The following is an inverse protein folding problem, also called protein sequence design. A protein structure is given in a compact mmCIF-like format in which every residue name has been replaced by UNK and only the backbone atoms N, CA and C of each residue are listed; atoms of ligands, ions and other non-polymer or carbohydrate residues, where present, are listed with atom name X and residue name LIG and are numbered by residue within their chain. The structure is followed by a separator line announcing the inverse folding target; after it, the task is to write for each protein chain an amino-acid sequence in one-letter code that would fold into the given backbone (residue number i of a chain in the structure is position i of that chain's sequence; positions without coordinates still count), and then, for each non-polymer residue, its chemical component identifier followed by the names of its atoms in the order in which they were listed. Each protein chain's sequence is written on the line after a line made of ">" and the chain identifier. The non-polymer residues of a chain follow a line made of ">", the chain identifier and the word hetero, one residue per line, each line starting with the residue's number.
data_IF_219942123661
#
_entry.id   IF_219942123661
#
_cell.length_a   1.000
_cell.length_b   1.000
_cell.length_c   1.000
_cell.angle_alpha   90.00
_cell.angle_beta   90.00
_cell.angle_gamma   90.00
#
_symmetry.space_group_name_H-M   'P 1'
#
loop_
_entity.id
_entity.type
_entity.pdbx_description
1 polymer ?
#
# COMPACT_ATOMS: atom_id res chain seq x y z
N UNK A 1 12.62 -53.61 17.66
CA UNK A 1 12.98 -51.63 17.66
C UNK A 1 11.67 -51.15 18.13
N UNK A 2 11.54 -50.58 19.70
CA UNK A 2 10.67 -50.03 20.62
C UNK A 2 10.46 -48.97 20.12
N UNK A 3 8.84 -48.87 19.31
CA UNK A 3 8.39 -47.29 19.33
C UNK A 3 7.99 -46.86 19.76
N UNK A 4 8.33 -45.54 20.14
CA UNK A 4 7.91 -44.57 21.01
C UNK A 4 6.21 -44.07 20.60
N UNK A 5 5.32 -43.97 21.32
CA UNK A 5 4.00 -43.99 21.15
C UNK A 5 4.05 -42.52 20.88
N UNK A 6 3.36 -41.94 19.84
CA UNK A 6 3.73 -40.99 19.04
C UNK A 6 3.60 -39.74 20.01
N UNK A 7 2.44 -39.90 20.67
CA UNK A 7 2.09 -38.91 21.77
C UNK A 7 3.37 -38.69 22.80
N UNK A 8 4.13 -39.95 23.51
CA UNK A 8 4.94 -39.48 24.17
C UNK A 8 6.72 -39.13 23.48
N UNK A 9 6.92 -39.36 22.29
CA UNK A 9 7.45 -38.52 21.67
C UNK A 9 7.03 -37.01 21.74
N UNK A 10 6.53 -36.29 21.25
CA UNK A 10 5.45 -35.12 21.03
C UNK A 10 6.19 -34.30 22.87
N UNK A 11 5.58 -35.11 23.32
CA UNK A 11 5.44 -34.51 24.98
C UNK A 11 6.88 -34.26 25.30
N UNK A 12 8.28 -35.09 25.11
CA UNK A 12 9.26 -35.05 25.36
C UNK A 12 10.10 -33.73 24.35
N UNK A 13 9.49 -33.55 23.21
CA UNK A 13 10.06 -32.60 22.61
C UNK A 13 9.45 -31.46 22.87
N UNK A 14 8.33 -31.09 23.11
CA UNK A 14 7.95 -29.93 23.68
C UNK A 14 8.19 -29.87 25.08
N UNK A 15 8.78 -30.38 26.13
CA UNK A 15 8.99 -30.53 27.19
C UNK A 15 10.61 -29.82 27.19
N UNK A 16 11.66 -30.66 26.23
CA UNK A 16 13.03 -30.09 25.64
C UNK A 16 12.88 -28.62 24.90
N UNK A 17 11.85 -28.20 24.20
CA UNK A 17 12.16 -26.96 23.22
C UNK A 17 11.74 -26.05 24.35
N UNK A 18 11.08 -26.42 25.19
CA UNK A 18 10.18 -25.28 26.04
C UNK A 18 11.49 -24.94 26.78
N UNK A 19 12.09 -25.85 27.52
CA UNK A 19 13.40 -25.82 28.94
C UNK A 19 13.77 -25.20 27.88
N UNK A 20 14.57 -25.41 26.54
CA UNK A 20 15.54 -24.30 26.35
C UNK A 20 15.49 -23.31 25.94
N UNK A 21 14.32 -22.68 25.48
CA UNK A 21 13.34 -21.50 25.48
C UNK A 21 13.61 -20.66 26.38
N UNK A 22 13.31 -21.51 27.65
CA UNK A 22 13.47 -20.83 29.18
C UNK A 22 15.24 -20.75 29.43
N UNK A 23 15.58 -21.46 29.29
CA UNK A 23 16.94 -20.93 29.75
C UNK A 23 17.85 -20.03 28.62
N UNK A 24 17.55 -19.81 27.31
CA UNK A 24 18.20 -18.64 26.22
C UNK A 24 17.48 -17.75 26.89
N UNK A 25 16.14 -17.46 27.52
CA UNK A 25 15.50 -16.21 27.99
C UNK A 25 16.39 -15.49 29.41
N UNK A 26 16.48 -16.68 30.02
CA UNK A 26 17.04 -16.35 31.13
C UNK A 26 18.19 -15.68 31.23
N UNK A 27 19.28 -15.88 30.25
CA UNK A 27 20.53 -16.14 29.66
C UNK A 27 20.58 -14.61 29.09
N UNK A 28 19.35 -14.28 28.04
CA UNK A 28 19.30 -12.86 27.60
C UNK A 28 18.87 -11.86 28.38
N UNK A 29 17.76 -12.06 29.97
CA UNK A 29 17.53 -11.09 30.64
C UNK A 29 18.46 -10.76 31.43
N UNK A 30 19.50 -11.80 32.08
CA UNK A 30 20.72 -11.60 32.77
C UNK A 30 22.01 -10.81 32.08
N UNK A 31 22.21 -11.05 30.65
CA UNK A 31 22.79 -10.11 30.51
C UNK A 31 22.11 -8.68 30.29
N UNK A 32 21.08 -7.97 30.24
CA UNK A 32 20.19 -7.66 29.75
C UNK A 32 20.20 -6.12 31.28
N UNK A 33 20.40 -6.91 32.22
CA UNK A 33 20.05 -6.25 33.40
C UNK A 33 21.72 -6.10 33.78
N UNK A 34 22.39 -6.33 33.51
CA UNK A 34 24.00 -6.47 33.25
C UNK A 34 24.39 -5.15 32.50
N UNK A 35 23.83 -5.15 31.27
CA UNK A 35 24.39 -4.45 31.03
C UNK A 35 23.44 -2.71 30.82
N UNK A 36 22.24 -2.85 31.31
CA UNK A 36 21.66 -1.95 31.97
C UNK A 36 22.43 -1.18 33.31
N UNK A 37 22.66 -2.10 33.92
CA UNK A 37 23.75 -1.34 35.76
C UNK A 37 24.78 -0.79 35.00
N UNK A 38 25.77 -1.60 33.88
CA UNK A 38 27.17 -1.43 33.70
C UNK A 38 26.86 0.05 32.80
N UNK A 39 26.05 0.08 31.84
CA UNK A 39 26.31 1.44 30.79
C UNK A 39 25.09 1.93 30.20
N UNK A 40 23.86 1.71 30.70
CA UNK A 40 22.56 2.51 30.32
C UNK A 40 22.18 3.23 31.46
N UNK A 41 22.70 2.31 32.67
CA UNK A 41 22.17 3.35 33.70
C UNK A 41 22.43 5.09 34.43
N UNK A 42 21.40 5.82 33.70
CA UNK A 42 21.73 6.93 34.42
C UNK A 42 21.27 8.25 35.71
N UNK A 43 20.65 6.82 36.14
CA UNK A 43 20.06 7.73 37.56
C UNK A 43 20.72 7.21 39.23
N UNK A 44 20.50 7.08 40.04
CA UNK A 44 20.96 6.93 41.32
C UNK A 44 21.10 4.98 41.30
N UNK A 45 22.68 4.62 41.26
CA UNK A 45 23.43 3.58 41.45
C UNK A 45 22.37 2.32 41.61
N UNK A 46 21.79 1.42 41.37
CA UNK A 46 21.56 0.62 41.47
C UNK A 46 22.09 -0.93 41.36
N UNK A 47 21.46 -2.03 42.05
CA UNK A 47 22.31 -3.40 42.28
C UNK A 47 21.17 -4.71 41.87
N UNK A 48 22.46 -5.30 41.57
CA UNK A 48 20.82 -6.25 41.53
C UNK A 48 20.48 -6.97 42.35
N UNK A 49 18.83 -7.83 42.17
CA UNK A 49 18.16 -7.70 43.59
C UNK A 49 17.42 -9.18 43.15
N UNK A 50 18.23 -9.89 43.24
CA UNK A 50 17.53 -11.86 42.98
C UNK A 50 16.64 -11.38 41.29
N UNK A 51 16.21 -12.55 41.78
CA UNK A 51 15.28 -12.69 40.42
C UNK A 51 13.79 -12.78 40.78
N UNK A 52 12.47 -12.74 40.25
CA UNK A 52 11.32 -12.99 40.73
C UNK A 52 10.47 -13.91 39.84
N UNK A 53 10.26 -15.09 39.88
CA UNK A 53 9.15 -15.83 39.12
C UNK A 53 8.07 -15.26 38.47
N UNK A 54 7.46 -16.06 36.96
CA UNK A 54 6.29 -15.98 36.30
C UNK A 54 6.07 -16.68 35.41
N UNK A 55 4.79 -17.35 35.57
CA UNK A 55 4.51 -17.53 34.39
C UNK A 55 4.48 -17.00 32.73
N UNK A 56 5.26 -17.57 31.74
CA UNK A 56 5.04 -17.02 30.57
C UNK A 56 5.07 -17.88 29.70
N UNK A 57 3.51 -18.16 29.04
CA UNK A 57 3.04 -18.32 27.46
C UNK A 57 3.86 -18.42 26.02
N UNK A 58 4.91 -18.91 25.56
CA UNK A 58 5.26 -18.69 24.75
C UNK A 58 5.24 -19.52 23.28
N UNK A 59 5.42 -19.50 21.71
CA UNK A 59 4.89 -20.12 21.01
C UNK A 59 5.09 -22.01 21.08
N UNK A 60 6.01 -22.27 22.35
CA UNK A 60 5.97 -23.59 22.44
C UNK A 60 5.98 -24.41 23.35
N UNK A 61 5.22 -24.00 24.53
CA UNK A 61 4.40 -24.09 25.93
C UNK A 61 4.64 -22.96 26.73
N UNK A 62 4.05 -23.14 27.83
CA UNK A 62 3.63 -22.52 29.02
C UNK A 62 5.05 -22.55 29.75
N UNK A 63 5.87 -21.43 30.11
CA UNK A 63 7.03 -21.42 30.85
C UNK A 63 6.37 -21.14 32.03
N UNK A 64 6.46 -22.04 33.15
CA UNK A 64 5.72 -21.84 34.25
C UNK A 64 6.77 -20.90 35.29
N UNK A 65 8.14 -21.50 35.74
CA UNK A 65 8.89 -20.72 36.64
C UNK A 65 10.21 -19.77 35.82
N UNK A 66 9.89 -18.82 34.85
CA UNK A 66 10.47 -17.86 34.64
C UNK A 66 11.07 -16.82 35.13
N UNK A 67 12.48 -17.12 35.24
CA UNK A 67 13.27 -16.15 36.47
C UNK A 67 13.84 -14.87 35.73
N UNK A 68 13.29 -13.86 36.04
CA UNK A 68 13.24 -12.72 35.87
C UNK A 68 14.20 -11.85 36.79
N UNK A 69 15.42 -10.89 36.13
CA UNK A 69 16.34 -10.49 37.30
C UNK A 69 15.40 -9.14 37.31
N UNK A 70 16.04 -8.88 38.64
CA UNK A 70 15.29 -7.43 38.84
C UNK A 70 16.19 -6.17 39.74
N UNK A 71 16.21 -4.99 39.82
CA UNK A 71 17.39 -4.60 40.20
C UNK A 71 16.94 -3.97 41.76
N UNK A 72 17.90 -2.86 42.55
CA UNK A 72 17.10 -2.91 43.83
C UNK A 72 16.20 -1.64 43.78
N UNK A 73 16.22 -0.94 43.10
CA UNK A 73 15.46 0.10 42.83
C UNK A 73 14.11 0.06 42.07
N UNK A 74 14.08 -0.85 41.78
CA UNK A 74 12.67 -1.28 40.45
C UNK A 74 12.39 -0.61 39.38
N UNK A 75 14.12 0.43 38.73
CA UNK A 75 13.90 0.93 37.92
C UNK A 75 14.45 -0.40 36.39
N UNK A 76 14.79 -1.10 36.12
CA UNK A 76 14.88 -2.19 35.29
C UNK A 76 14.20 -2.33 34.39
N UNK A 77 13.70 -2.51 33.46
CA UNK A 77 12.34 -2.70 32.49
C UNK A 77 13.28 -3.59 31.24
N UNK A 78 12.90 -4.86 31.21
CA UNK A 78 13.48 -5.78 29.91
C UNK A 78 12.65 -5.17 28.89
N UNK A 79 13.50 -5.13 27.60
CA UNK A 79 13.15 -5.02 26.16
C UNK A 79 11.93 -6.54 25.66
N UNK A 80 12.24 -7.45 26.30
CA UNK A 80 12.08 -8.97 25.76
C UNK A 80 10.55 -9.01 25.90
N UNK A 81 9.90 -8.25 27.26
CA UNK A 81 8.38 -8.42 27.26
C UNK A 81 8.13 -6.75 28.02
N UNK A 82 6.82 -6.38 28.42
CA UNK A 82 6.16 -5.33 29.13
C UNK A 82 6.40 -6.08 30.22
N UNK A 83 5.70 -5.33 31.18
CA UNK A 83 5.26 -5.79 32.60
C UNK A 83 4.17 -5.74 32.74
N UNK A 84 3.44 -6.87 33.30
CA UNK A 84 2.40 -7.67 33.15
C UNK A 84 2.34 -8.64 31.96
N UNK A 85 2.78 -8.42 31.10
CA UNK A 85 2.88 -9.12 29.52
C UNK A 85 2.81 -10.79 30.07
N UNK A 86 1.41 -11.46 29.77
CA UNK A 86 1.57 -12.69 30.43
C UNK A 86 1.96 -13.84 28.77
N UNK A 87 1.82 -13.35 27.90
CA UNK A 87 2.30 -13.85 26.71
C UNK A 87 2.84 -13.50 25.46
N UNK A 88 4.12 -14.33 24.91
CA UNK A 88 4.63 -13.88 23.54
C UNK A 88 3.43 -13.11 22.61
N UNK A 89 3.68 -12.09 21.96
CA UNK A 89 2.95 -11.86 20.99
C UNK A 89 2.40 -12.04 19.33
N UNK A 90 3.94 -13.02 19.42
CA UNK A 90 4.03 -13.55 18.14
C UNK A 90 2.66 -14.64 17.19
N UNK A 91 1.49 -14.30 18.34
CA UNK A 91 0.24 -15.46 17.85
C UNK A 91 -0.70 -14.43 17.29
N UNK A 92 -0.48 -13.34 17.40
CA UNK A 92 -0.90 -11.84 17.40
C UNK A 92 -0.52 -11.44 16.00
N UNK A 93 1.09 -11.26 15.77
CA UNK A 93 1.53 -11.16 14.51
C UNK A 93 1.56 -12.19 13.10
N UNK A 94 1.37 -13.72 13.89
CA UNK A 94 1.13 -14.67 12.83
C UNK A 94 -0.57 -14.73 12.55
N UNK A 95 -1.36 -13.85 13.84
CA UNK A 95 -2.73 -13.70 12.73
C UNK A 95 -2.72 -12.53 12.05
N UNK A 96 -1.93 -11.62 12.34
CA UNK A 96 -1.74 -10.05 11.66
C UNK A 96 -1.18 -10.78 10.41
N UNK A 97 -0.24 -11.44 9.97
CA UNK A 97 -0.05 -12.28 8.94
C UNK A 97 -0.51 -13.21 7.85
N UNK A 98 -1.34 -14.03 8.63
CA UNK A 98 -2.70 -14.53 7.97
C UNK A 98 -3.68 -13.94 7.74
N UNK A 99 -3.96 -13.21 8.15
CA UNK A 99 -4.96 -11.70 7.48
C UNK A 99 -4.42 -10.90 6.36
N UNK A 100 -2.66 -10.58 6.42
CA UNK A 100 -2.33 -9.90 5.71
C UNK A 100 -1.87 -10.99 4.50
N UNK A 101 -1.94 -12.78 4.69
CA UNK A 101 -1.39 -13.48 3.86
C UNK A 101 -2.88 -13.87 2.67
N UNK A 102 -4.43 -13.85 3.64
CA UNK A 102 -4.95 -14.34 2.66
C UNK A 102 -6.23 -13.85 3.75
N UNK A 103 -6.25 -14.60 4.91
CA UNK A 103 -7.01 -15.57 5.24
C UNK A 103 -8.42 -14.52 5.87
N UNK A 104 -9.91 -15.16 5.74
CA UNK A 104 -10.86 -14.81 6.31
C UNK A 104 -10.68 -15.01 8.25
N UNK A 105 -11.63 -13.98 8.64
CA UNK A 105 -11.16 -14.10 10.22
C UNK A 105 -11.65 -15.57 11.06
N UNK A 106 -12.68 -16.02 9.91
CA UNK A 106 -12.88 -17.62 9.76
C UNK A 106 -11.89 -18.57 10.05
N UNK A 107 -11.29 -18.29 8.48
CA UNK A 107 -10.04 -19.44 8.49
C UNK A 107 -8.92 -19.21 9.60
N UNK A 108 -8.44 -18.39 9.53
CA UNK A 108 -7.96 -17.54 10.86
C UNK A 108 -7.97 -18.39 12.11
N UNK A 109 -9.34 -18.46 12.78
CA UNK A 109 -9.71 -18.88 13.58
C UNK A 109 -9.87 -20.32 13.38
N UNK A 110 -10.49 -21.42 12.60
CA UNK A 110 -10.09 -22.45 12.40
C UNK A 110 -8.59 -23.19 12.60
N UNK A 111 -7.69 -22.49 11.88
CA UNK A 111 -5.93 -22.57 11.82
C UNK A 111 -5.73 -22.35 13.27
N UNK A 112 -5.82 -21.18 14.01
CA UNK A 112 -5.37 -21.57 15.19
C UNK A 112 -6.39 -22.40 16.33
N UNK A 113 -7.20 -22.60 16.15
CA UNK A 113 -8.21 -23.69 16.71
C UNK A 113 -7.51 -25.10 16.32
N UNK A 114 -6.99 -25.13 15.43
CA UNK A 114 -6.29 -26.34 14.79
C UNK A 114 -4.94 -26.94 15.62
N UNK A 115 -4.33 -25.61 15.78
CA UNK A 115 -3.00 -25.55 16.36
C UNK A 115 -3.05 -25.63 18.01
N UNK A 116 -3.92 -24.78 18.26
CA UNK A 116 -3.97 -24.25 19.62
C UNK A 116 -4.91 -24.48 20.45
N UNK A 117 -5.80 -25.31 19.54
CA UNK A 117 -7.22 -25.58 20.17
C UNK A 117 -8.22 -24.97 20.76
N UNK A 118 -9.11 -24.78 20.95
CA UNK A 118 -10.72 -23.61 21.46
C UNK A 118 -10.15 -22.72 22.29
N UNK A 119 -8.72 -22.28 22.87
CA UNK A 119 -8.79 -21.00 23.45
C UNK A 119 -8.68 -19.34 22.73
N UNK A 120 -9.09 -20.02 21.75
CA UNK A 120 -9.10 -18.23 20.72
C UNK A 120 -10.74 -18.04 20.26
N UNK A 121 -11.56 -17.35 20.79
CA UNK A 121 -12.81 -17.04 20.05
C UNK A 121 -12.56 -16.04 18.65
N UNK A 122 -13.69 -16.29 17.39
CA UNK A 122 -13.53 -15.53 16.75
C UNK A 122 -13.43 -13.66 17.53
N UNK A 123 -14.00 -13.47 18.23
CA UNK A 123 -13.77 -12.27 19.02
C UNK A 123 -12.87 -11.78 19.59
N UNK A 124 -11.81 -13.07 19.90
CA UNK A 124 -10.14 -12.61 20.45
C UNK A 124 -9.66 -12.16 18.87
N UNK A 125 -9.79 -13.05 18.06
CA UNK A 125 -8.46 -12.60 16.34
C UNK A 125 -9.75 -11.27 16.18
N UNK A 126 -11.04 -10.64 16.72
CA UNK A 126 -11.29 -9.77 15.97
C UNK A 126 -10.68 -8.48 16.96
N UNK A 127 -10.28 -9.11 17.99
CA UNK A 127 -9.94 -7.54 18.80
C UNK A 127 -8.22 -7.71 18.40
N UNK A 128 -7.60 -8.40 18.27
CA UNK A 128 -5.92 -8.65 17.72
C UNK A 128 -6.17 -8.02 16.44
N UNK A 129 -7.13 -7.96 15.47
CA UNK A 129 -7.41 -6.93 14.54
C UNK A 129 -7.98 -5.68 14.55
N UNK A 130 -7.96 -5.03 15.61
CA UNK A 130 -8.52 -3.58 16.47
C UNK A 130 -6.64 -2.69 16.17
N UNK A 131 -6.01 -3.51 16.52
CA UNK A 131 -4.23 -2.80 16.46
C UNK A 131 -4.42 -2.34 15.38
N UNK A 132 -4.45 -3.12 14.24
CA UNK A 132 -4.66 -3.07 12.83
C UNK A 132 -5.41 -1.58 12.56
N UNK A 133 -6.40 -1.48 12.64
CA UNK A 133 -7.03 -0.24 12.90
C UNK A 133 -6.10 0.92 13.12
N UNK A 134 -5.63 0.90 14.38
CA UNK A 134 -4.76 2.44 14.73
C UNK A 134 -3.22 2.06 14.03
N UNK A 135 -2.96 1.24 13.26
CA UNK A 135 -1.61 0.96 12.32
C UNK A 135 -2.06 1.92 11.07
N UNK A 136 -3.69 1.85 10.82
CA UNK A 136 -4.40 2.54 9.26
C UNK A 136 -4.65 3.75 10.01
N UNK A 137 -4.93 4.39 10.83
CA UNK A 137 -4.97 5.43 11.33
C UNK A 137 -3.89 6.19 10.92
N UNK A 138 -2.71 6.11 11.40
CA UNK A 138 -1.42 6.39 11.66
C UNK A 138 -0.55 6.44 10.44
N UNK A 139 -0.99 5.42 9.84
CA UNK A 139 -0.35 5.39 8.06
C UNK A 139 -1.55 6.21 7.30
N UNK A 140 -2.83 6.11 7.44
CA UNK A 140 -3.39 7.49 6.79
C UNK A 140 -3.15 9.02 7.08
N UNK A 141 -2.26 9.17 8.40
CA UNK A 141 -1.90 10.64 8.96
C UNK A 141 -0.55 10.82 8.24
N UNK A 142 0.40 9.34 8.05
CA UNK A 142 1.86 9.88 8.03
C UNK A 142 2.02 10.70 6.89
N UNK A 143 2.82 11.67 7.50
CA UNK A 143 3.29 12.54 6.37
C UNK A 143 4.11 11.97 5.35
N UNK A 144 4.05 13.05 4.27
CA UNK A 144 4.26 12.53 2.70
C UNK A 144 5.62 13.59 2.29
N UNK A 145 6.59 13.20 1.67
CA UNK A 145 7.51 13.62 1.01
C UNK A 145 6.93 15.15 0.30
N UNK A 146 7.38 15.81 0.32
CA UNK A 146 7.15 17.54 -0.63
C UNK A 146 6.99 16.59 -2.13
N UNK A 147 8.15 16.53 -2.37
CA UNK A 147 7.81 16.24 -4.30
C UNK A 147 7.81 15.06 -4.84
N UNK A 148 6.99 15.04 -5.42
CA UNK A 148 6.47 14.30 -6.44
C UNK A 148 6.34 13.98 -7.42
N UNK A 149 7.13 13.14 -8.71
CA UNK A 149 7.59 13.51 -10.30
C UNK A 149 6.19 13.19 -10.72
N UNK A 150 5.35 12.24 -10.24
CA UNK A 150 4.33 11.87 -10.91
C UNK A 150 3.20 11.26 -9.57
N UNK A 151 1.92 11.82 -9.90
CA UNK A 151 0.93 11.23 -9.00
C UNK A 151 0.16 10.65 -9.70
N UNK A 152 -0.24 9.15 -9.41
CA UNK A 152 -1.56 8.46 -10.45
C UNK A 152 -2.79 8.47 -9.38
N UNK A 153 -3.68 8.62 -10.37
CA UNK A 153 -5.26 8.69 -9.41
C UNK A 153 -6.02 7.03 -10.38
N UNK A 154 -6.44 6.66 -9.19
CA UNK A 154 -7.34 5.27 -9.89
C UNK A 154 -8.72 4.72 -8.81
N UNK A 155 -9.62 4.96 -9.08
CA UNK A 155 -10.70 3.91 -8.78
C UNK A 155 -10.90 2.94 -8.78
N UNK A 156 -11.52 1.89 -7.70
CA UNK A 156 -12.04 0.35 -7.82
C UNK A 156 -13.33 0.58 -6.98
N UNK A 157 -13.94 -0.24 -7.73
CA UNK A 157 -15.79 -0.86 -6.98
C UNK A 157 -15.03 -1.73 -5.89
N UNK A 158 -15.68 -1.80 -5.04
CA UNK A 158 -15.84 -3.10 -3.73
C UNK A 158 -17.51 -3.29 -3.62
N UNK A 159 -17.35 -4.74 -3.25
CA UNK A 159 -18.73 -4.81 -2.66
C UNK A 159 -18.80 -4.74 -0.97
N UNK A 160 -19.72 -3.68 -0.59
CA UNK A 160 -19.89 -3.73 0.76
C UNK A 160 -21.12 -3.68 1.18
N UNK A 161 -21.44 -4.20 2.76
CA UNK A 161 -22.89 -4.37 3.29
C UNK A 161 -22.26 -3.38 4.16
N UNK A 162 -23.16 -2.31 4.27
CA UNK A 162 -24.32 -1.61 5.51
C UNK A 162 -25.15 -2.34 6.03
N UNK A 163 -26.59 -2.04 5.25
CA UNK A 163 -27.86 -2.18 5.62
C UNK A 163 -28.15 -3.34 4.23
N UNK A 164 -27.39 -3.00 3.19
CA UNK A 164 -27.76 -3.79 1.81
C UNK A 164 -26.70 -3.65 1.58
N UNK A 165 -25.80 -4.57 0.44
CA UNK A 165 -24.67 -5.04 -0.28
C UNK A 165 -24.85 -4.07 -1.55
N UNK A 166 -24.26 -3.00 -1.41
CA UNK A 166 -24.00 -1.91 -2.46
C UNK A 166 -22.31 -2.03 -3.20
N UNK A 167 -22.34 -1.10 -4.18
CA UNK A 167 -20.70 -1.10 -5.08
C UNK A 167 -20.51 0.35 -4.81
N UNK A 168 -18.70 0.49 -3.85
CA UNK A 168 -19.36 1.85 -2.89
C UNK A 168 -17.35 1.48 -3.93
N UNK A 169 -17.30 3.26 -4.27
CA UNK A 169 -16.02 3.36 -4.94
C UNK A 169 -14.48 3.27 -3.66
N UNK A 170 -13.73 2.87 -3.95
CA UNK A 170 -11.98 2.76 -3.54
C UNK A 170 -11.05 4.17 -4.03
N UNK A 171 -10.85 4.92 -3.66
CA UNK A 171 -10.09 5.74 -4.19
C UNK A 171 -8.32 5.64 -4.13
N UNK A 172 -7.92 5.64 -4.82
CA UNK A 172 -6.36 4.84 -4.55
C UNK A 172 -5.55 6.17 -5.33
N UNK A 173 -4.41 6.25 -4.68
CA UNK A 173 -3.41 7.73 -4.68
C UNK A 173 -2.07 6.68 -4.69
N UNK A 174 -0.99 6.63 -6.41
CA UNK A 174 -0.02 6.47 -6.10
C UNK A 174 1.24 7.33 -6.45
N UNK A 175 2.46 7.79 -5.91
CA UNK A 175 3.01 8.79 -6.26
C UNK A 175 4.74 8.34 -6.36
N UNK A 176 4.99 8.74 -7.84
CA UNK A 176 6.52 8.28 -7.79
C UNK A 176 7.52 9.45 -7.31
N UNK A 177 8.25 9.54 -6.08
CA UNK A 177 9.18 9.90 -5.87
C UNK A 177 10.49 10.61 -6.94
N UNK A 178 11.81 11.59 -6.28
CA UNK A 178 12.58 12.44 -7.12
C UNK A 178 13.27 10.88 -7.29
N UNK A 179 13.25 9.94 -6.60
CA UNK A 179 14.30 8.56 -6.93
C UNK A 179 13.43 7.81 -8.07
N UNK A 180 12.30 7.94 -8.45
CA UNK A 180 11.76 7.27 -9.45
C UNK A 180 10.98 5.92 -8.31
N UNK A 181 11.00 5.70 -7.51
CA UNK A 181 10.05 4.88 -6.65
C UNK A 181 8.98 5.55 -6.61
N UNK A 182 8.06 4.45 -6.63
CA UNK A 182 6.47 3.80 -6.56
C UNK A 182 5.95 4.30 -4.80
N UNK A 183 5.16 4.45 -4.68
CA UNK A 183 4.49 4.08 -3.78
C UNK A 183 2.92 4.48 -3.50
N UNK A 184 2.51 3.85 -2.69
CA UNK A 184 0.83 4.25 -2.18
C UNK A 184 0.92 5.12 -1.02
N UNK A 185 0.23 6.42 -1.57
CA UNK A 185 0.12 7.66 -0.88
C UNK A 185 -0.65 7.69 0.08
N UNK A 186 -2.04 7.45 -0.40
CA UNK A 186 -3.49 6.68 0.18
C UNK A 186 -4.24 6.16 -0.11
N UNK A 187 -5.16 5.41 0.18
CA UNK A 187 -6.46 5.22 0.06
C UNK A 187 -7.55 5.27 0.56
N UNK A 188 -9.00 5.90 -0.07
CA UNK A 188 -10.04 6.21 0.66
C UNK A 188 -11.38 5.00 0.51
N UNK A 189 -12.10 4.87 1.25
CA UNK A 189 -13.46 3.98 1.32
C UNK A 189 -14.39 4.50 1.24
N UNK A 190 -15.62 4.84 0.23
CA UNK A 190 -16.33 5.11 0.31
C UNK A 190 -17.71 5.81 -0.46
N UNK A 191 -18.45 5.45 -0.63
CA UNK A 191 -19.79 6.36 -1.40
C UNK A 191 -19.49 5.57 -3.10
N UNK A 192 -20.32 7.08 -3.99
CA UNK A 192 -19.96 6.73 -5.76
C UNK A 192 -18.81 7.16 -5.75
N UNK A 193 -18.09 7.30 -6.78
CA UNK A 193 -16.60 8.29 -7.64
C UNK A 193 -17.52 9.31 -8.11
N UNK A 194 -16.71 10.94 -7.18
CA UNK A 194 -16.96 11.95 -7.49
C UNK A 194 -16.27 13.05 -7.75
N UNK A 195 -16.25 13.88 -8.16
CA UNK A 195 -15.46 15.15 -8.37
C UNK A 195 -14.94 15.72 -6.96
N UNK A 196 -16.32 15.75 -6.00
CA UNK A 196 -15.43 16.12 -4.59
C UNK A 196 -15.15 14.81 -3.51
N UNK A 197 -15.46 13.82 -4.39
CA UNK A 197 -14.57 13.06 -3.51
C UNK A 197 -12.82 13.15 -3.77
N UNK A 198 -12.43 13.40 -5.02
CA UNK A 198 -11.27 13.37 -5.50
C UNK A 198 -10.81 14.69 -5.04
N UNK A 199 -11.09 15.90 -4.45
CA UNK A 199 -11.00 17.17 -3.91
C UNK A 199 -10.75 17.00 -2.54
N UNK A 200 -11.42 16.31 -1.56
CA UNK A 200 -10.97 15.87 -0.20
C UNK A 200 -9.89 14.72 -0.34
N UNK A 201 -9.68 13.58 -1.22
CA UNK A 201 -8.35 13.07 -1.50
C UNK A 201 -6.99 14.18 -1.66
N UNK A 202 -7.18 14.71 -3.16
CA UNK A 202 -6.07 15.50 -3.30
C UNK A 202 -5.95 16.85 -1.88
N UNK A 203 -6.76 17.13 -1.26
CA UNK A 203 -6.26 18.27 -0.58
C UNK A 203 -5.69 17.50 1.04
N UNK A 204 -6.23 16.44 1.42
CA UNK A 204 -5.63 15.36 2.33
C UNK A 204 -4.11 15.22 1.86
N UNK A 205 -3.51 14.68 0.87
CA UNK A 205 -2.35 14.03 0.20
C UNK A 205 -2.09 15.61 0.50
N UNK A 206 -2.46 17.00 -0.13
CA UNK A 206 -1.70 17.76 0.09
C UNK A 206 -1.16 18.48 1.65
N UNK A 207 -2.12 18.36 2.66
CA UNK A 207 -1.71 18.36 3.99
C UNK A 207 -1.32 17.55 4.40
N UNK A 208 -0.45 16.89 4.20
CA UNK A 208 0.12 15.79 4.26
C UNK A 208 1.88 16.16 3.97
N UNK A 209 1.81 16.81 3.09
CA UNK A 209 3.26 17.14 2.85
C UNK A 209 3.41 17.22 1.24
N UNK A 210 2.52 16.50 0.27
CA UNK A 210 2.53 16.24 -1.21
C UNK A 210 2.33 17.78 -1.94
N UNK A 211 3.36 18.54 -2.20
CA UNK A 211 3.03 19.90 -2.57
C UNK A 211 3.45 20.33 -3.89
N UNK A 212 4.86 19.74 -4.05
CA UNK A 212 5.34 19.82 -5.21
C UNK A 212 5.16 18.80 -6.32
N UNK A 213 4.21 18.80 -6.99
CA UNK A 213 3.86 17.67 -7.84
C UNK A 213 3.84 18.26 -9.57
N UNK A 214 5.01 17.77 -10.27
CA UNK A 214 4.79 17.85 -11.73
C UNK A 214 4.42 17.63 -12.49
N UNK A 215 3.45 16.06 -12.62
CA UNK A 215 2.21 15.63 -13.53
C UNK A 215 1.54 14.94 -12.71
N UNK A 216 0.15 14.77 -12.73
CA UNK A 216 -1.06 14.03 -12.19
C UNK A 216 -1.21 13.25 -13.13
N UNK A 217 -1.54 11.89 -13.29
CA UNK A 217 -1.88 11.09 -14.16
C UNK A 217 -3.02 10.06 -13.58
N UNK A 218 -4.38 10.39 -15.17
CA UNK A 218 -5.74 9.59 -13.97
C UNK A 218 -6.58 9.14 -15.46
N UNK A 219 -7.66 8.65 -15.10
CA UNK A 219 -8.32 8.57 -16.30
C UNK A 219 -9.27 9.72 -16.38
N UNK A 220 -9.96 10.02 -17.35
CA UNK A 220 -10.65 11.05 -18.00
C UNK A 220 -12.11 11.38 -17.17
N UNK A 221 -11.99 11.14 -15.91
CA UNK A 221 -13.33 11.09 -15.13
C UNK A 221 -13.80 12.39 -15.28
N UNK A 222 -15.09 12.98 -14.77
CA UNK A 222 -16.12 14.12 -15.23
C UNK A 222 -15.46 14.68 -14.22
N UNK A 223 -14.60 16.28 -13.88
CA UNK A 223 -14.68 16.98 -12.63
C UNK A 223 -13.19 16.61 -12.02
N UNK A 224 -12.72 15.76 -12.30
CA UNK A 224 -11.36 15.02 -11.57
C UNK A 224 -10.04 16.15 -12.14
N UNK A 225 -10.31 16.35 -13.68
CA UNK A 225 -9.07 17.50 -13.78
C UNK A 225 -9.18 18.50 -13.61
N UNK A 226 -10.45 19.26 -13.11
CA UNK A 226 -10.67 20.74 -12.66
C UNK A 226 -10.55 20.66 -10.87
N UNK A 227 -10.78 19.25 -10.38
CA UNK A 227 -9.97 19.30 -8.89
C UNK A 227 -8.53 19.58 -8.73
N UNK A 228 -7.97 18.45 -9.93
CA UNK A 228 -6.93 18.15 -9.64
C UNK A 228 -5.96 19.59 -10.17
N UNK A 229 -6.42 20.13 -11.04
CA UNK A 229 -5.97 22.00 -10.95
C UNK A 229 -5.74 22.51 -9.91
N UNK A 230 -7.33 22.56 -9.41
CA UNK A 230 -7.57 23.66 -8.09
C UNK A 230 -6.43 23.65 -7.21
N UNK A 231 -6.15 22.12 -7.06
CA UNK A 231 -5.33 21.49 -5.61
C UNK A 231 -3.99 21.56 -6.13
N UNK A 232 -3.44 21.60 -6.95
CA UNK A 232 -2.00 21.56 -7.62
C UNK A 232 -2.07 22.35 -9.11
N UNK A 233 -2.08 23.52 -9.08
CA UNK A 233 -2.37 24.66 -9.80
C UNK A 233 -0.56 24.65 -10.86
N UNK A 234 0.39 24.15 -10.33
CA UNK A 234 1.43 24.17 -11.02
C UNK A 234 1.79 22.74 -11.50
N UNK A 235 0.90 21.83 -11.50
CA UNK A 235 1.28 20.31 -11.89
C UNK A 235 0.57 20.42 -12.85
N UNK A 236 1.08 19.89 -14.59
CA UNK A 236 0.68 19.24 -15.66
C UNK A 236 -0.50 18.13 -15.35
N UNK A 237 -1.67 18.16 -16.43
CA UNK A 237 -2.34 17.00 -16.28
C UNK A 237 -2.10 16.23 -17.53
N UNK A 238 -1.95 14.48 -17.22
CA UNK A 238 -2.33 14.05 -18.40
C UNK A 238 -3.21 12.89 -18.20
N UNK A 239 -4.02 12.38 -18.98
CA UNK A 239 -5.25 11.70 -19.18
C UNK A 239 -4.51 10.31 -19.95
N UNK A 240 -5.00 9.07 -19.09
CA UNK A 240 -4.57 8.02 -19.51
C UNK A 240 -4.74 7.62 -21.36
N UNK A 241 -3.71 7.52 -22.22
CA UNK A 241 -4.42 6.98 -23.36
C UNK A 241 -4.60 5.68 -23.59
N UNK A 242 -3.96 5.00 -22.62
CA UNK A 242 -4.97 3.53 -22.91
C UNK A 242 -6.03 3.33 -22.04
N UNK A 243 -6.72 4.45 -20.96
CA UNK A 243 -8.30 4.01 -20.80
C UNK A 243 -8.91 4.71 -22.19
N UNK A 244 -8.22 5.81 -22.84
CA UNK A 244 -8.93 6.71 -23.81
C UNK A 244 -9.39 5.42 -25.07
N UNK A 245 -8.68 4.96 -25.22
CA UNK A 245 -8.35 4.03 -26.68
C UNK A 245 -9.50 2.75 -26.09
N UNK A 246 -9.33 2.02 -24.68
CA UNK A 246 -10.38 1.06 -24.25
C UNK A 246 -11.83 1.86 -23.80
N UNK A 247 -12.26 3.05 -23.74
CA UNK A 247 -13.62 3.78 -23.99
C UNK A 247 -13.56 3.75 -25.61
N UNK A 248 -12.66 4.05 -26.44
CA UNK A 248 -13.35 4.44 -28.07
C UNK A 248 -13.29 3.07 -28.32
N UNK A 249 -12.70 1.81 -27.94
CA UNK A 249 -12.67 0.60 -29.11
C UNK A 249 -14.14 0.08 -29.18
N UNK A 250 -14.65 0.02 -28.26
CA UNK A 250 -16.62 -0.61 -28.59
C UNK A 250 -17.28 0.16 -29.53
N UNK A 251 -16.92 1.74 -29.71
CA UNK A 251 -17.57 2.57 -30.97
C UNK A 251 -16.86 2.47 -32.01
N UNK A 252 -15.79 2.07 -32.34
CA UNK A 252 -15.50 1.40 -33.65
C UNK A 252 -16.42 0.11 -34.18
N UNK A 253 -16.37 0.00 -35.72
CA UNK A 253 -17.26 -1.01 -36.15
C UNK A 253 -15.80 -2.06 -36.16
N UNK A 254 -16.22 -3.20 -35.81
CA UNK A 254 -15.35 -4.69 -36.09
C UNK A 254 -14.54 -4.60 -37.44
N UNK A 255 -14.76 -4.04 -38.96
CA UNK A 255 -14.22 -4.06 -39.82
C UNK A 255 -13.02 -3.14 -39.90
N UNK A 256 -13.40 -2.00 -39.22
CA UNK A 256 -12.10 -0.92 -39.11
C UNK A 256 -11.10 -0.73 -37.44
N UNK A 257 -11.96 -1.55 -37.16
CA UNK A 257 -10.74 -1.39 -35.24
C UNK A 257 -9.37 -1.49 -35.42
N UNK A 258 -9.60 -2.61 -36.45
CA UNK A 258 -7.81 -2.83 -36.82
C UNK A 258 -7.02 -1.65 -37.05
N UNK A 259 -7.56 -0.60 -38.42
CA UNK A 259 -6.92 0.15 -39.06
C UNK A 259 -7.44 1.46 -38.36
N UNK A 260 -8.01 1.85 -37.34
CA UNK A 260 -8.31 2.78 -36.68
C UNK A 260 -7.46 2.67 -35.30
N UNK A 261 -7.07 1.80 -34.84
CA UNK A 261 -6.28 1.35 -34.06
C UNK A 261 -4.65 1.52 -34.57
N UNK A 262 -4.28 1.24 -35.43
CA UNK A 262 -2.68 1.46 -35.45
C UNK A 262 -2.09 2.75 -36.08
N UNK A 263 -3.32 3.34 -36.83
CA UNK A 263 -3.30 4.94 -37.17
C UNK A 263 -3.34 5.81 -35.89
N UNK A 264 -4.27 5.72 -34.83
CA UNK A 264 -4.49 5.85 -33.34
C UNK A 264 -2.85 5.69 -32.51
N UNK A 265 -1.89 4.71 -32.96
CA UNK A 265 -1.38 4.21 -32.00
C UNK A 265 0.13 5.05 -32.64
N UNK A 266 0.13 5.44 -33.96
CA UNK A 266 1.17 6.06 -34.37
C UNK A 266 1.18 7.54 -34.12
N UNK A 267 -0.15 8.27 -33.20
CA UNK A 267 -0.26 9.07 -32.85
C UNK A 267 0.96 9.42 -31.53
N UNK A 268 0.20 8.37 -30.00
CA UNK A 268 1.21 8.65 -29.42
C UNK A 268 2.52 7.89 -29.14
N UNK A 269 2.96 7.24 -30.26
CA UNK A 269 4.36 6.78 -30.34
C UNK A 269 5.10 7.58 -30.80
N UNK A 270 4.89 8.50 -31.82
CA UNK A 270 5.45 9.92 -32.67
C UNK A 270 6.51 9.80 -31.62
N UNK A 271 7.96 10.78 -32.33
CA UNK A 271 8.73 11.01 -32.07
C UNK A 271 8.85 12.26 -30.97
N UNK A 272 8.20 13.13 -31.02
CA UNK A 272 7.76 14.60 -30.25
C UNK A 272 6.25 14.47 -30.66
N UNK A 273 5.59 15.70 -29.65
CA UNK A 273 4.25 15.96 -29.41
C UNK A 273 4.21 17.11 -30.71
N UNK A 274 4.74 17.75 -31.59
CA UNK A 274 4.61 18.16 -32.51
C UNK A 274 4.36 17.29 -33.87
N UNK A 275 4.52 16.08 -33.74
CA UNK A 275 4.96 15.22 -35.03
C UNK A 275 3.46 14.47 -34.55
N UNK A 276 3.06 14.33 -33.27
CA UNK A 276 2.65 13.62 -32.69
C UNK A 276 1.32 14.20 -33.44
N UNK A 277 1.02 15.74 -33.19
CA UNK A 277 -0.20 16.17 -33.30
C UNK A 277 -0.37 16.14 -35.21
N UNK A 278 0.29 16.26 -36.01
CA UNK A 278 0.47 16.32 -37.20
C UNK A 278 -0.20 15.29 -37.75
N UNK A 279 0.44 14.01 -36.96
CA UNK A 279 -0.32 12.59 -36.89
C UNK A 279 -1.37 12.62 -37.16
N UNK A 280 -1.79 13.18 -35.67
CA UNK A 280 -3.43 13.41 -35.49
C UNK A 280 -4.40 14.17 -36.62
N UNK A 281 -4.11 14.86 -37.14
CA UNK A 281 -4.36 15.71 -38.36
C UNK A 281 -4.95 14.59 -39.17
N UNK A 282 -3.64 14.38 -39.29
CA UNK A 282 -3.99 12.65 -40.77
C UNK A 282 -5.11 11.99 -40.47
N UNK A 283 -5.15 11.77 -38.70
CA UNK A 283 -6.07 10.86 -38.41
C UNK A 283 -7.13 11.16 -38.33
N UNK A 284 -7.38 12.39 -38.28
CA UNK A 284 -8.61 13.43 -38.37
C UNK A 284 -9.56 13.23 -40.06
N UNK A 285 -8.52 13.83 -40.54
CA UNK A 285 -9.34 13.69 -42.19
C UNK A 285 -9.72 12.39 -42.43
N UNK A 286 -8.96 10.83 -41.96
CA UNK A 286 -9.07 10.16 -42.44
C UNK A 286 -10.50 9.51 -41.68
N UNK A 287 -10.65 9.59 -40.32
CA UNK A 287 -11.87 8.91 -39.82
C UNK A 287 -12.86 10.00 -39.32
N UNK A 288 -12.82 10.99 -39.50
CA UNK A 288 -13.95 11.87 -39.34
C UNK A 288 -14.99 11.56 -39.89
N UNK A 289 -15.13 11.42 -40.91
CA UNK A 289 -16.48 11.06 -41.49
C UNK A 289 -16.90 10.19 -40.88
N UNK A 290 -16.62 8.95 -41.10
CA UNK A 290 -16.85 7.70 -40.35
C UNK A 290 -17.49 7.74 -38.85
N UNK A 291 -16.55 8.48 -37.74
CA UNK A 291 -16.69 8.52 -36.16
C UNK A 291 -16.20 9.53 -35.79
N UNK A 292 -17.42 10.81 -36.17
CA UNK A 292 -17.08 12.29 -35.98
C UNK A 292 -16.93 12.30 -34.57
N UNK A 293 -18.01 11.53 -33.64
CA UNK A 293 -17.84 11.78 -32.27
C UNK A 293 -16.65 11.66 -31.47
N UNK A 294 -16.49 10.51 -31.59
CA UNK A 294 -14.90 9.81 -31.29
C UNK A 294 -13.93 10.72 -31.75
N UNK A 295 -13.73 11.21 -32.66
CA UNK A 295 -12.70 12.28 -33.34
C UNK A 295 -12.53 13.14 -32.41
N UNK A 296 -13.66 14.00 -32.58
CA UNK A 296 -14.48 15.05 -31.60
C UNK A 296 -13.60 15.03 -30.56
N UNK A 297 -14.21 13.62 -29.44
CA UNK A 297 -13.71 13.23 -27.89
C UNK A 297 -12.01 13.26 -28.06
N UNK A 298 -11.64 12.76 -28.80
CA UNK A 298 -10.30 12.95 -28.84
C UNK A 298 -9.26 14.39 -29.13
N UNK A 299 -10.22 15.07 -29.95
CA UNK A 299 -9.94 16.61 -30.33
C UNK A 299 -9.51 17.28 -29.04
N UNK A 300 -10.89 16.84 -28.60
CA UNK A 300 -10.93 18.07 -27.02
C UNK A 300 -9.77 17.60 -26.02
N UNK A 301 -9.85 16.28 -25.70
CA UNK A 301 -8.79 16.09 -24.70
C UNK A 301 -6.77 16.23 -25.28
N UNK A 302 -7.26 16.19 -26.19
CA UNK A 302 -5.68 15.96 -27.10
C UNK A 302 -4.44 16.44 -26.35
N UNK A 303 -4.85 17.67 -25.88
CA UNK A 303 -3.86 18.41 -25.29
C UNK A 303 -2.80 18.10 -24.14
N UNK A 304 -3.94 16.96 -23.39
CA UNK A 304 -3.64 16.50 -21.63
C UNK A 304 -3.52 14.97 -22.27
N UNK A 305 -4.16 14.21 -23.36
CA UNK A 305 -3.02 12.76 -24.24
C UNK A 305 -2.28 13.20 -24.28
N UNK A 306 -1.51 14.03 -24.90
CA UNK A 306 0.14 14.17 -25.25
C UNK A 306 0.95 14.91 -24.27
N UNK A 307 0.47 15.73 -22.79
CA UNK A 307 1.20 15.99 -21.96
C UNK A 307 2.47 15.14 -22.01
N UNK A 308 2.37 14.52 -21.73
CA UNK A 308 3.86 12.75 -21.66
C UNK A 308 4.68 13.64 -22.27
N UNK A 309 4.71 14.36 -23.59
CA UNK A 309 5.96 14.73 -24.73
C UNK A 309 6.54 15.92 -24.00
N UNK A 310 5.84 16.32 -23.20
CA UNK A 310 7.07 17.41 -22.16
C UNK A 310 7.91 17.13 -21.14
N UNK A 311 8.16 15.90 -20.61
CA UNK A 311 8.62 15.15 -19.90
C UNK A 311 9.63 14.17 -20.95
N UNK A 312 10.67 13.73 -19.60
CA UNK A 312 11.92 13.28 -20.71
C UNK A 312 11.59 11.71 -21.15
N UNK A 313 11.75 11.44 -22.51
CA UNK A 313 11.44 10.50 -23.42
C UNK A 313 11.77 9.45 -22.87
N UNK A 314 12.44 8.83 -21.70
CA UNK A 314 12.44 7.34 -21.11
C UNK A 314 11.25 7.30 -19.77
N UNK A 315 10.97 8.30 -19.94
CA UNK A 315 9.73 8.16 -18.71
C UNK A 315 8.02 8.29 -19.38
N UNK A 316 8.08 8.66 -20.51
CA UNK A 316 6.67 8.34 -21.42
C UNK A 316 6.28 7.05 -21.23
N UNK A 317 6.85 5.53 -21.23
CA UNK A 317 6.44 4.22 -21.33
C UNK A 317 5.58 3.82 -19.76
N UNK A 318 5.79 4.78 -18.67
CA UNK A 318 5.04 4.97 -17.91
C UNK A 318 3.93 6.07 -16.81
N UNK A 319 4.02 7.22 -18.09
CA UNK A 319 3.12 8.17 -18.05
C UNK A 319 2.08 8.78 -19.08
N UNK A 320 2.13 7.87 -19.98
CA UNK A 320 0.73 7.82 -20.70
C UNK A 320 -0.20 7.13 -20.56
N UNK A 321 0.34 6.08 -19.48
CA UNK A 321 -0.98 4.72 -19.00
C UNK A 321 -0.88 5.34 -17.55
N UNK A 322 -2.03 4.65 -17.09
CA UNK A 322 -2.57 4.14 -15.40
C UNK A 322 -1.91 2.94 -15.38
N UNK A 323 -1.01 1.94 -15.93
CA UNK A 323 -0.61 0.97 -15.61
C UNK A 323 -0.01 0.77 -14.59
N UNK A 324 1.04 1.29 -13.86
CA UNK A 324 1.63 1.26 -12.75
C UNK A 324 0.39 1.14 -11.28
N UNK A 325 -0.39 1.53 -11.42
CA UNK A 325 -1.78 1.91 -10.65
C UNK A 325 -2.89 0.89 -10.73
N UNK A 326 -3.11 0.48 -11.88
CA UNK A 326 -3.89 -0.67 -12.51
C UNK A 326 -3.36 -2.29 -12.11
N UNK A 327 -1.99 -2.00 -11.57
CA UNK A 327 -1.62 -3.51 -11.11
C UNK A 327 -1.83 -3.53 -9.83
N UNK A 328 -2.03 -2.55 -8.86
CA UNK A 328 -2.32 -2.53 -7.67
C UNK A 328 -3.97 -2.79 -7.27
N UNK A 329 -4.62 -1.99 -8.30
CA UNK A 329 -5.99 -2.35 -8.26
C UNK A 329 -6.17 -3.76 -9.07
N UNK A 330 -5.73 -4.36 -9.91
CA UNK A 330 -5.48 -6.01 -10.09
C UNK A 330 -5.14 -7.12 -8.80
N UNK A 331 -4.35 -6.63 -8.25
CA UNK A 331 -3.91 -7.48 -6.97
C UNK A 331 -4.92 -7.29 -6.07
N UNK A 332 -5.66 -5.83 -5.64
CA UNK A 332 -6.94 -5.80 -5.06
C UNK A 332 -7.96 -6.58 -5.39
N UNK A 333 -8.44 -6.03 -6.73
CA UNK A 333 -9.56 -7.23 -7.10
C UNK A 333 -9.37 -8.48 -6.98
N UNK A 334 -8.11 -9.28 -7.07
CA UNK A 334 -7.93 -10.42 -7.40
C UNK A 334 -7.94 -11.11 -5.12
N UNK A 335 -7.51 -10.00 -4.22
CA UNK A 335 -7.87 -10.44 -3.21
C UNK A 335 -9.05 -10.52 -2.60
N UNK A 336 -10.15 -9.68 -3.80
CA UNK A 336 -11.14 -9.32 -2.99
C UNK A 336 -12.53 -10.33 -3.46
N UNK A 337 -12.27 -10.84 -4.81
CA UNK A 337 -13.02 -11.77 -5.13
C UNK A 337 -13.44 -12.97 -4.98
N UNK A 338 -12.94 -13.82 -3.74
CA UNK A 338 -13.34 -14.64 -3.09
C UNK A 338 -14.29 -14.13 -1.81
N UNK A 339 -14.13 -13.04 -1.64
CA UNK A 339 -14.86 -12.37 -0.12
C UNK A 339 -16.04 -11.88 -0.81
N UNK A 340 -16.64 -11.97 -2.12
CA UNK A 340 -18.17 -11.62 -1.99
C UNK A 340 -18.25 -10.45 -1.80
N UNK A 341 -19.05 -10.43 -0.51
CA UNK A 341 -19.15 -9.10 0.10
C UNK A 341 -18.51 -8.94 0.99
N UNK A 342 -17.93 -7.55 1.25
CA UNK A 342 -17.34 -7.13 2.96
C UNK A 342 -18.39 -6.92 3.94
N UNK A 343 -18.03 -6.94 5.14
CA UNK A 343 -18.77 -7.01 6.04
C UNK A 343 -19.55 -5.33 6.61
N UNK A 344 -18.03 -4.53 6.34
CA UNK A 344 -18.27 -3.38 7.36
C UNK A 344 -17.08 -2.63 5.80
N UNK A 345 -17.02 -1.26 6.31
CA UNK A 345 -15.78 -0.46 5.98
C UNK A 345 -14.82 -0.81 6.63
N UNK A 346 -14.28 -0.55 7.80
CA UNK A 346 -13.03 -1.34 8.46
C UNK A 346 -12.45 -2.25 7.90
N UNK A 347 -13.29 -3.49 7.25
CA UNK A 347 -12.83 -4.56 6.72
C UNK A 347 -12.56 -4.33 5.71
N UNK A 348 -12.96 -3.36 4.85
CA UNK A 348 -12.69 -3.31 3.66
C UNK A 348 -10.89 -2.35 3.40
N UNK A 349 -10.92 -1.43 5.03
CA UNK A 349 -10.07 -0.52 4.93
C UNK A 349 -8.33 -1.20 5.29
N UNK A 350 -8.81 -2.58 5.94
CA UNK A 350 -7.71 -3.88 6.44
C UNK A 350 -7.34 -4.36 5.64
N UNK A 351 -8.26 -4.82 4.62
CA UNK A 351 -7.56 -5.45 3.34
C UNK A 351 -6.49 -4.84 2.60
N UNK A 352 -7.21 -3.02 1.77
CA UNK A 352 -6.60 -2.50 1.41
C UNK A 352 -5.57 -2.20 1.86
N UNK A 353 -5.41 -1.46 3.22
CA UNK A 353 -3.99 -1.13 3.58
C UNK A 353 -3.01 -2.23 3.66
N UNK A 354 -3.02 -3.26 4.46
CA UNK A 354 -2.28 -4.56 4.34
C UNK A 354 -2.03 -4.69 2.93
N UNK A 355 -2.63 -4.87 1.49
CA UNK A 355 -1.96 -5.03 0.40
C UNK A 355 -1.32 -3.52 0.11
N UNK A 356 -1.52 -2.31 0.48
CA UNK A 356 -0.63 -0.91 0.28
C UNK A 356 0.26 -1.12 0.56
N UNK A 357 0.30 -1.68 2.52
CA UNK A 357 2.06 -1.82 2.98
C UNK A 357 2.69 -3.23 2.22
N UNK A 358 2.13 -4.19 1.89
CA UNK A 358 3.01 -5.08 0.80
C UNK A 358 3.39 -4.61 -0.26
N UNK A 359 2.84 -3.85 -0.96
CA UNK A 359 3.00 -3.13 -2.05
C UNK A 359 4.37 -2.18 -2.08
N UNK A 360 4.19 -1.23 -1.22
CA UNK A 360 5.17 -0.37 -0.75
C UNK A 360 6.47 -1.04 -0.23
N UNK A 361 6.64 -1.91 0.66
CA UNK A 361 7.71 -3.03 0.82
C UNK A 361 7.90 -3.55 -0.34
N UNK A 362 7.46 -4.04 -1.35
CA UNK A 362 8.05 -4.79 -2.33
C UNK A 362 9.03 -3.85 -3.55
N UNK A 363 8.02 -2.66 -3.26
CA UNK A 363 8.42 -1.64 -4.11
C UNK A 363 9.85 -0.66 -3.54
N UNK A 364 9.78 -0.46 -2.60
CA UNK A 364 10.48 0.23 -2.22
C UNK A 364 12.12 0.40 -2.56
N UNK A 365 12.87 -0.57 -2.55
CA UNK A 365 14.27 -0.80 -3.60
C UNK A 365 13.86 -0.38 -4.98
N UNK A 366 13.01 -0.88 -5.63
CA UNK A 366 12.40 -0.40 -7.73
C UNK A 366 12.32 0.19 -8.00
N UNK A 367 12.86 1.80 -8.10
CA UNK A 367 12.51 2.64 -9.12
C UNK A 367 12.35 2.51 -10.61
N UNK A 368 10.95 3.28 -11.53
CA UNK A 368 10.65 2.88 -12.41
C UNK A 368 11.64 2.56 -13.46
N UNK A 369 11.44 2.23 -14.67
CA UNK A 369 12.47 2.61 -15.69
C UNK A 369 12.55 3.67 -16.10
N UNK A 370 13.43 4.67 -16.59
CA UNK A 370 13.23 5.97 -16.86
C UNK A 370 13.51 6.62 -16.07
N UNK A 371 13.00 6.61 -14.72
CA UNK A 371 13.16 7.79 -13.61
C UNK A 371 14.69 7.94 -12.95
N UNK A 372 15.12 6.89 -12.97
CA UNK A 372 16.76 6.77 -12.66
C UNK A 372 18.01 7.23 -13.43
N UNK A 373 17.31 7.54 -14.17
CA UNK A 373 18.27 7.91 -15.43
C UNK A 373 19.12 9.60 -15.13
N UNK A 374 20.27 10.19 -15.20
CA UNK A 374 20.77 11.06 -14.50
C UNK A 374 20.11 12.21 -15.31
N UNK A 375 19.81 12.20 -16.80
CA UNK A 375 19.75 13.62 -17.62
C UNK A 375 18.20 13.29 -17.71
N UNK A 376 17.43 12.21 -17.25
CA UNK A 376 16.06 11.77 -16.67
C UNK A 376 15.95 13.21 -14.99
N UNK A 377 16.16 13.00 -14.17
CA UNK A 377 16.67 13.57 -12.74
C UNK A 377 17.07 14.67 -13.12
N UNK A 378 17.88 14.85 -13.47
CA UNK A 378 18.55 16.59 -14.21
C UNK A 378 17.46 17.45 -14.78
N UNK A 379 16.68 17.12 -15.50
CA UNK A 379 15.37 17.44 -16.00
C UNK A 379 14.34 17.66 -14.84
N UNK A 380 13.95 16.55 -14.37
CA UNK A 380 12.69 16.57 -13.18
C UNK A 380 13.09 17.81 -11.91
N UNK A 381 14.49 17.90 -11.70
CA UNK A 381 15.09 18.70 -10.81
C UNK A 381 15.25 19.89 -11.60
N UNK A 382 15.12 20.67 -12.57
CA UNK A 382 14.43 21.49 -13.53
C UNK A 382 13.59 22.18 -13.65
N UNK A 383 12.61 21.77 -13.52
CA UNK A 383 11.10 21.63 -13.79
C UNK A 383 10.44 22.01 -12.35
N UNK A 384 11.12 21.04 -11.44
CA UNK A 384 10.64 21.95 -10.07
C UNK A 384 11.20 22.90 -10.08
N UNK A 385 12.70 23.58 -10.21
CA UNK A 385 12.99 24.54 -9.74
C UNK A 385 12.14 26.00 -10.18
N UNK A 386 11.93 25.34 -12.07
CA UNK A 386 10.87 26.35 -12.50
C UNK A 386 9.34 26.62 -11.84
N UNK A 387 9.15 25.39 -11.54
CA UNK A 387 7.70 25.93 -10.92
C UNK A 387 7.36 26.40 -9.44
N UNK A 388 8.39 25.70 -8.76
CA UNK A 388 8.36 25.73 -6.77
C UNK A 388 9.60 26.25 -6.58
N UNK A 389 10.91 26.78 -7.42
CA UNK A 389 11.85 27.63 -6.99
C UNK A 389 11.85 28.41 -6.36
N UNK A 390 10.72 29.65 -6.31
CA UNK A 390 10.14 31.29 -5.69
C UNK A 390 9.17 31.00 -4.68
N UNK A 391 9.19 29.68 -3.96
CA UNK A 391 8.05 29.66 -3.33
C UNK A 391 9.08 29.49 -1.85
#
# INVERSE_FOLDING_TARGET
>A
MTTIPENAFNDLLENAVTKLVQEKLELLLREEIKNYISNEHKGPRTTLNGNYKRTYQTRYGAINELQVPRDRKGFFQTRLFQPYQRREGWLEEAIIHMYKGGMSTREVAKFVESMFGSQYSPTTVSNITHTVMEDIEQWQKRPLEKRYSVIYLDGLYVKLKRNTVSSEAVYLAMGIDEKGIRQILGFYVGGHESSNGWREVLKDLKNRGATDILLGVFDGLPGLEEAFREIYPMADVQHCVVHKVRATFPKIRVADKTEFLDDLKLVYTAIDGDVARAVFDGFKDRWRKQYPKEVASWEEQLSTLLTFYKYPTLTWPAIYTTNPIERMNKELRKRLKPMNSLTNIEAAEKIIYLQATDYNEKWCGRAIRGFVDVDTKAAFEKMYNERYGNQ
#
